data_IF_006237730958
#
_entry.id   IF_006237730958
#
_cell.length_a   1.000
_cell.length_b   1.000
_cell.length_c   1.000
_cell.angle_alpha   90.00
_cell.angle_beta   90.00
_cell.angle_gamma   90.00
#
_symmetry.space_group_name_H-M   'P 1'
#
loop_
_entity.id
_entity.type
_entity.pdbx_description
1 polymer ?
#
# COMPACT_ATOMS: atom_id res chain seq x y z
N UNK A 1 -28.41 -5.59 0.77
CA UNK A 1 -26.90 -5.69 0.88
C UNK A 1 -26.05 -5.91 2.12
N UNK A 2 -25.79 -7.21 2.04
CA UNK A 2 -25.93 -7.95 3.16
C UNK A 2 -23.97 -7.58 3.49
N UNK A 3 -24.05 -7.97 4.65
CA UNK A 3 -22.92 -7.36 5.61
C UNK A 3 -21.47 -8.05 5.14
N UNK A 4 -20.45 -7.58 4.10
CA UNK A 4 -19.34 -8.04 4.27
C UNK A 4 -18.68 -7.56 5.64
N UNK A 5 -18.03 -8.11 6.55
CA UNK A 5 -18.22 -7.88 8.64
C UNK A 5 -16.71 -7.47 8.22
N UNK A 6 -15.94 -6.47 8.28
CA UNK A 6 -14.55 -6.02 8.21
C UNK A 6 -14.27 -6.31 9.38
N UNK A 7 -12.85 -6.83 9.79
CA UNK A 7 -12.34 -6.35 11.27
C UNK A 7 -10.68 -5.75 11.68
N UNK A 8 -10.71 -6.11 13.03
CA UNK A 8 -9.26 -4.59 13.10
C UNK A 8 -8.23 -5.16 14.32
N UNK A 9 -7.10 -4.83 13.34
CA UNK A 9 -5.88 -5.43 14.24
C UNK A 9 -5.32 -3.27 14.85
N UNK A 10 -5.26 -3.40 15.89
CA UNK A 10 -4.46 -2.19 16.18
C UNK A 10 -3.04 -2.38 16.31
N UNK A 11 -2.64 -1.01 16.10
CA UNK A 11 -0.94 -1.17 16.50
C UNK A 11 -0.69 -0.07 17.27
N UNK A 12 0.12 -0.03 18.50
CA UNK A 12 0.48 0.86 19.78
C UNK A 12 2.28 1.03 18.82
N UNK A 13 2.53 2.00 19.65
CA UNK A 13 4.12 2.75 19.23
C UNK A 13 4.69 2.43 20.59
N UNK A 14 6.16 1.57 21.08
CA UNK A 14 6.60 1.19 22.30
C UNK A 14 6.91 2.11 22.72
N UNK A 15 6.48 3.00 23.38
CA UNK A 15 7.42 4.65 24.00
C UNK A 15 7.06 4.68 25.69
N UNK A 16 7.80 3.42 26.48
CA UNK A 16 8.38 3.90 27.97
C UNK A 16 8.89 5.04 27.76
N UNK A 17 9.10 6.51 28.46
CA UNK A 17 9.59 7.76 29.05
C UNK A 17 11.13 7.26 29.40
N UNK A 18 12.11 7.36 28.71
CA UNK A 18 13.22 7.12 28.86
C UNK A 18 14.27 7.76 27.52
N UNK A 19 15.58 8.78 27.51
CA UNK A 19 15.97 8.95 26.84
C UNK A 19 16.90 8.19 26.15
N UNK A 20 16.41 7.20 25.23
CA UNK A 20 17.23 6.32 24.54
C UNK A 20 17.33 6.60 23.33
N UNK A 21 17.99 6.75 22.11
CA UNK A 21 18.14 6.89 20.89
C UNK A 21 17.26 5.55 20.63
N UNK A 22 16.28 5.46 19.59
CA UNK A 22 14.54 5.01 19.19
C UNK A 22 15.88 3.89 18.87
N UNK A 23 15.42 2.64 18.80
CA UNK A 23 16.18 1.33 17.84
C UNK A 23 16.24 1.70 16.69
N UNK A 24 17.20 1.60 16.16
CA UNK A 24 17.77 1.57 14.70
C UNK A 24 17.11 0.30 13.93
N UNK A 25 15.71 0.48 13.20
CA UNK A 25 14.71 -0.46 12.95
C UNK A 25 15.93 -0.68 11.69
N UNK A 26 15.14 -1.83 11.09
CA UNK A 26 15.45 -2.14 9.71
C UNK A 26 15.04 -1.49 8.49
N UNK A 27 14.11 -1.28 8.90
CA UNK A 27 13.51 -0.49 7.95
C UNK A 27 12.03 0.51 8.64
N UNK A 28 12.29 2.24 7.87
CA UNK A 28 11.00 2.57 8.75
C UNK A 28 9.91 2.47 7.67
N UNK A 29 9.07 2.52 8.26
CA UNK A 29 7.20 2.54 7.30
C UNK A 29 7.12 4.69 6.60
N UNK A 30 7.13 4.88 5.48
CA UNK A 30 7.03 6.21 4.99
C UNK A 30 5.44 6.46 5.23
N UNK A 31 5.02 7.53 5.74
CA UNK A 31 3.48 8.01 5.81
C UNK A 31 2.77 8.03 4.36
N UNK A 32 1.67 7.82 5.07
CA UNK A 32 0.74 8.13 3.31
C UNK A 32 0.58 9.29 2.85
N UNK A 33 1.14 10.18 3.42
CA UNK A 33 0.47 11.51 3.02
C UNK A 33 -0.52 12.21 3.39
N UNK A 34 -1.83 11.47 3.85
CA UNK A 34 -3.02 12.04 4.36
C UNK A 34 -3.06 13.10 5.40
N UNK A 35 -3.51 14.03 5.08
CA UNK A 35 -3.97 15.77 5.66
C UNK A 35 -5.11 15.55 6.48
N UNK A 36 -5.82 15.53 5.95
CA UNK A 36 -7.64 15.57 6.05
C UNK A 36 -8.06 14.46 7.02
N UNK A 37 -9.19 14.57 7.09
CA UNK A 37 -10.18 13.58 8.25
C UNK A 37 -11.32 14.12 7.67
N UNK A 38 -12.42 12.54 7.63
CA UNK A 38 -13.04 12.23 7.00
C UNK A 38 -14.33 11.63 7.51
N UNK A 39 -15.59 11.92 7.50
CA UNK A 39 -16.71 10.82 7.98
C UNK A 39 -17.20 10.52 7.27
N UNK A 40 -18.40 10.11 7.32
CA UNK A 40 -19.25 9.03 6.06
C UNK A 40 -19.81 9.87 4.70
N UNK A 41 -19.84 11.16 4.75
CA UNK A 41 -20.64 12.31 4.17
C UNK A 41 -18.97 12.95 3.33
N UNK A 42 -17.97 13.36 4.11
CA UNK A 42 -17.23 14.20 3.58
C UNK A 42 -15.90 14.48 4.18
N UNK A 43 -15.23 15.41 3.84
CA UNK A 43 -14.17 16.09 4.84
C UNK A 43 -14.59 16.82 6.06
N UNK A 44 -13.92 16.79 7.26
CA UNK A 44 -14.13 17.51 8.47
C UNK A 44 -13.24 18.03 8.67
N UNK A 45 -13.04 18.23 9.81
CA UNK A 45 -12.06 19.07 10.75
C UNK A 45 -11.94 17.94 11.45
N UNK A 46 -10.56 17.12 12.14
CA UNK A 46 -9.80 16.79 12.61
C UNK A 46 -10.89 16.41 13.91
N UNK A 47 -11.27 15.57 13.98
CA UNK A 47 -12.13 15.19 15.60
C UNK A 47 -11.47 15.05 16.22
N UNK A 48 -11.85 15.61 17.96
CA UNK A 48 -10.71 15.27 18.96
C UNK A 48 -11.03 13.85 19.80
N UNK A 49 -10.48 13.47 20.62
CA UNK A 49 -10.51 12.64 21.52
C UNK A 49 -11.85 12.48 22.11
N UNK A 50 -12.48 11.23 22.03
CA UNK A 50 -13.69 11.17 22.11
C UNK A 50 -14.62 11.29 21.35
N UNK A 51 -14.90 12.34 20.41
CA UNK A 51 -15.59 12.40 19.34
C UNK A 51 -15.73 11.65 17.93
N UNK A 52 -16.55 11.01 17.67
CA UNK A 52 -16.71 10.44 16.45
C UNK A 52 -15.83 10.43 15.45
N UNK A 53 -15.23 9.37 15.08
CA UNK A 53 -14.57 9.33 13.86
C UNK A 53 -12.67 9.93 14.12
N UNK A 54 -12.51 10.04 15.42
CA UNK A 54 -11.03 10.39 16.19
C UNK A 54 -10.37 8.87 15.92
N UNK A 55 -9.15 9.03 15.50
CA UNK A 55 -8.23 7.73 15.43
C UNK A 55 -7.74 7.78 13.50
N UNK A 56 -8.07 8.67 13.06
CA UNK A 56 -7.74 8.72 11.43
C UNK A 56 -6.39 8.78 11.45
N UNK A 57 -5.88 8.04 10.12
CA UNK A 57 -4.22 8.62 9.33
C UNK A 57 -3.73 10.05 9.67
N UNK A 58 -4.57 11.05 9.20
CA UNK A 58 -4.49 12.49 9.38
C UNK A 58 -4.16 12.99 10.78
N UNK A 59 -4.50 12.35 11.76
CA UNK A 59 -4.38 12.85 13.60
C UNK A 59 -3.01 12.02 13.79
N UNK A 60 -2.35 11.14 13.33
CA UNK A 60 -1.22 10.61 13.37
C UNK A 60 -0.02 10.66 12.87
N UNK A 61 0.64 11.16 11.79
CA UNK A 61 1.70 11.77 10.82
C UNK A 61 2.98 10.62 11.41
N UNK A 62 2.99 9.76 10.89
CA UNK A 62 4.08 9.20 10.55
C UNK A 62 5.38 9.72 9.66
N UNK A 63 6.43 9.01 9.73
CA UNK A 63 7.20 9.58 8.61
C UNK A 63 7.39 10.00 7.78
N UNK A 64 6.88 11.36 7.46
CA UNK A 64 6.45 11.93 5.98
C UNK A 64 7.37 11.62 5.04
N UNK A 65 7.15 11.47 4.13
CA UNK A 65 8.08 10.96 2.84
C UNK A 65 9.12 12.45 2.36
N UNK A 66 9.81 12.10 2.18
CA UNK A 66 11.02 12.79 1.94
C UNK A 66 12.24 12.26 0.96
N UNK A 67 12.19 12.79 -0.28
CA UNK A 67 12.81 12.75 -1.42
C UNK A 67 14.07 13.77 -1.93
N UNK A 68 15.13 12.89 -2.60
CA UNK A 68 15.99 13.46 -3.03
C UNK A 68 15.94 13.32 -4.50
N UNK A 69 16.48 14.15 -5.30
CA UNK A 69 16.59 13.97 -6.51
C UNK A 69 18.05 13.76 -6.79
N UNK A 70 18.74 13.01 -7.76
CA UNK A 70 20.07 13.11 -8.07
C UNK A 70 20.38 14.47 -9.11
N UNK A 71 21.61 14.90 -8.84
CA UNK A 71 22.01 15.94 -9.78
C UNK A 71 22.21 15.66 -11.48
N UNK A 72 21.85 14.54 -11.54
CA UNK A 72 21.34 14.03 -13.32
C UNK A 72 20.28 14.28 -13.31
N UNK A 73 19.08 14.40 -12.58
CA UNK A 73 17.43 14.06 -12.24
C UNK A 73 17.44 12.67 -12.73
N UNK A 74 17.73 11.56 -12.96
CA UNK A 74 17.52 9.72 -13.06
C UNK A 74 17.36 9.26 -11.95
N UNK A 75 17.54 9.57 -10.63
CA UNK A 75 17.35 8.95 -9.75
C UNK A 75 16.49 9.54 -8.34
N UNK A 76 16.12 9.10 -7.55
CA UNK A 76 14.96 9.38 -6.48
C UNK A 76 15.48 8.62 -5.38
N UNK A 77 16.28 9.28 -4.48
CA UNK A 77 16.42 8.54 -3.04
C UNK A 77 15.44 8.88 -2.25
N UNK A 78 15.02 7.76 -1.81
CA UNK A 78 13.75 8.14 -0.25
C UNK A 78 14.25 7.89 0.75
N UNK A 79 14.46 9.12 1.50
CA UNK A 79 15.34 9.25 2.81
C UNK A 79 14.47 8.41 3.85
N UNK A 80 13.57 8.15 3.92
CA UNK A 80 12.72 7.35 4.95
C UNK A 80 13.14 5.70 4.63
N UNK A 81 12.87 5.60 3.21
CA UNK A 81 12.95 3.89 3.23
C UNK A 81 14.45 3.64 3.23
N UNK A 82 15.54 4.17 2.31
CA UNK A 82 17.28 4.28 2.44
C UNK A 82 16.61 3.17 0.71
N UNK A 83 15.86 3.13 0.42
CA UNK A 83 15.65 2.94 -1.45
C UNK A 83 15.95 4.15 -2.39
N UNK A 84 16.51 3.81 -3.61
CA UNK A 84 16.49 4.49 -4.62
C UNK A 84 15.97 4.09 -5.61
N UNK A 85 15.07 4.47 -6.73
CA UNK A 85 14.35 4.33 -7.25
C UNK A 85 14.86 5.09 -8.87
N UNK A 86 14.78 4.34 -9.93
CA UNK A 86 14.36 4.84 -11.47
C UNK A 86 13.33 5.94 -11.22
N UNK A 87 14.05 7.34 -11.50
CA UNK A 87 12.91 9.20 -11.94
C UNK A 87 11.45 8.52 -13.09
N UNK A 88 11.95 7.78 -13.72
CA UNK A 88 10.94 7.67 -14.65
C UNK A 88 10.83 6.15 -14.93
N UNK A 89 9.79 6.36 -15.62
CA UNK A 89 9.46 4.66 -16.88
C UNK A 89 9.19 5.07 -17.83
N UNK A 90 9.62 5.87 -18.24
CA UNK A 90 10.41 6.28 -19.77
C UNK A 90 11.36 4.96 -19.76
N UNK A 91 10.95 3.98 -20.99
CA UNK A 91 11.43 2.82 -21.40
C UNK A 91 12.48 3.01 -22.41
N UNK A 92 11.65 4.11 -23.00
CA UNK A 92 12.48 4.13 -24.74
C UNK A 92 12.95 5.90 -24.64
N UNK A 93 13.55 6.13 -24.09
CA UNK A 93 14.37 7.58 -23.50
C UNK A 93 14.03 8.24 -24.47
N UNK A 94 12.75 8.74 -24.97
CA UNK A 94 12.59 9.87 -25.58
C UNK A 94 12.14 10.95 -24.30
N UNK A 95 11.76 11.18 -23.73
CA UNK A 95 11.63 12.25 -22.00
C UNK A 95 10.43 12.19 -21.98
N UNK A 96 9.16 11.35 -22.57
CA UNK A 96 7.75 11.22 -22.42
C UNK A 96 7.74 10.20 -21.40
N UNK A 97 5.93 10.12 -20.97
CA UNK A 97 5.78 8.82 -20.81
C UNK A 97 4.30 9.00 -21.39
N UNK A 98 4.07 7.63 -22.00
CA UNK A 98 3.24 6.77 -22.77
C UNK A 98 2.57 5.53 -22.64
N UNK A 99 1.84 5.52 -23.10
CA UNK A 99 1.46 3.53 -23.22
C UNK A 99 3.04 3.30 -24.20
N UNK A 100 3.71 3.90 -24.81
CA UNK A 100 4.64 3.34 -25.93
C UNK A 100 5.96 2.47 -24.81
N UNK A 101 5.99 2.92 -23.40
CA UNK A 101 6.83 2.97 -22.41
C UNK A 101 6.36 1.54 -21.74
N UNK A 102 4.94 1.03 -22.09
CA UNK A 102 4.57 -0.22 -21.19
C UNK A 102 5.68 -1.27 -21.83
N UNK A 103 5.65 -2.05 -20.80
CA UNK A 103 6.66 -3.74 -21.20
C UNK A 103 5.60 -4.48 -21.06
N UNK A 104 5.85 -5.80 -21.45
CA UNK A 104 5.50 -6.96 -20.87
C UNK A 104 6.20 -7.42 -19.53
N UNK A 105 5.31 -8.35 -18.96
CA UNK A 105 6.03 -8.82 -17.10
C UNK A 105 7.61 -9.17 -17.73
N UNK A 106 7.66 -10.32 -18.93
CA UNK A 106 8.88 -10.65 -19.32
C UNK A 106 10.12 -9.46 -19.30
N UNK A 107 9.48 -8.90 -20.04
CA UNK A 107 10.91 -7.57 -20.35
C UNK A 107 10.88 -6.55 -19.03
N UNK A 108 9.69 -6.93 -17.83
CA UNK A 108 10.22 -6.03 -16.61
C UNK A 108 10.91 -7.20 -16.24
N UNK A 109 10.83 -7.76 -15.98
CA UNK A 109 12.05 -9.10 -15.23
C UNK A 109 13.31 -8.58 -15.43
N UNK A 110 13.61 -8.71 -17.19
CA UNK A 110 14.83 -8.12 -17.94
C UNK A 110 15.37 -6.74 -17.46
N UNK A 111 14.36 -5.93 -17.12
CA UNK A 111 14.75 -4.56 -17.30
C UNK A 111 15.98 -4.44 -16.19
N UNK A 112 16.20 -4.98 -15.12
CA UNK A 112 17.22 -4.90 -14.00
C UNK A 112 18.39 -4.98 -14.45
N UNK A 113 18.87 -6.42 -15.57
CA UNK A 113 19.85 -6.67 -15.93
C UNK A 113 20.40 -5.69 -16.92
N UNK A 114 19.46 -5.25 -17.51
CA UNK A 114 19.65 -4.07 -18.68
C UNK A 114 20.43 -2.78 -18.15
N UNK A 115 19.45 -2.23 -16.69
CA UNK A 115 20.04 -1.04 -16.52
C UNK A 115 21.50 -1.38 -15.75
N UNK A 116 21.74 -2.76 -14.70
CA UNK A 116 22.72 -3.21 -14.40
C UNK A 116 24.21 -3.17 -15.40
N UNK A 117 23.94 -3.75 -16.52
CA UNK A 117 24.95 -3.88 -17.96
C UNK A 117 25.31 -2.39 -18.16
N UNK A 118 24.53 -1.23 -18.04
CA UNK A 118 24.73 -0.43 -18.72
C UNK A 118 24.96 0.94 -17.28
N UNK A 119 25.00 0.45 -16.45
CA UNK A 119 25.87 1.09 -14.79
C UNK A 119 24.39 2.17 -15.03
N UNK A 120 23.44 2.08 -15.18
CA UNK A 120 22.32 2.94 -15.26
C UNK A 120 22.08 4.58 -14.44
N UNK A 121 22.05 5.68 -14.42
CA UNK A 121 22.98 6.66 -13.22
C UNK A 121 23.97 5.86 -12.35
N UNK A 122 25.06 5.57 -13.00
CA UNK A 122 26.22 5.19 -11.65
C UNK A 122 26.45 4.35 -11.06
N UNK A 123 25.10 2.97 -11.36
CA UNK A 123 24.42 2.30 -10.27
C UNK A 123 24.29 0.61 -11.41
N UNK A 124 24.60 -0.62 -10.36
CA UNK A 124 24.83 -2.06 -11.64
C UNK A 124 23.77 -3.10 -10.28
N UNK A 125 23.59 -2.67 -9.72
CA UNK A 125 22.46 -3.24 -8.39
C UNK A 125 20.82 -2.99 -8.00
N UNK A 126 20.74 -2.45 -9.63
CA UNK A 126 18.94 -2.33 -9.59
C UNK A 126 18.56 -3.93 -9.77
N UNK A 127 17.10 -3.84 -9.38
CA UNK A 127 16.39 -4.99 -9.14
C UNK A 127 14.61 -4.55 -9.63
N UNK A 128 13.98 -4.89 -9.86
CA UNK A 128 12.32 -5.38 -9.93
C UNK A 128 12.03 -4.92 -8.54
N UNK A 129 11.34 -4.01 -7.78
CA UNK A 129 10.41 -3.72 -7.12
C UNK A 129 9.57 -5.43 -6.23
N UNK A 130 9.80 -5.54 -4.79
CA UNK A 130 8.24 -5.87 -4.28
C UNK A 130 7.46 -5.14 -4.48
N UNK A 131 5.95 -5.49 -4.21
CA UNK A 131 4.87 -4.84 -3.75
C UNK A 131 4.88 -4.08 -2.75
N UNK A 132 5.83 -4.83 -1.73
CA UNK A 132 5.72 -4.13 -0.29
C UNK A 132 6.76 -2.55 -0.94
N UNK A 133 7.91 -2.11 -1.50
CA UNK A 133 8.63 -1.81 -1.75
C UNK A 133 8.16 -1.09 -2.78
N UNK A 134 7.10 -1.35 -3.51
CA UNK A 134 6.29 -0.67 -4.90
C UNK A 134 5.22 0.48 -4.04
N UNK A 135 4.79 -0.18 -3.37
CA UNK A 135 3.68 0.09 -2.49
C UNK A 135 4.06 1.29 -1.44
N UNK A 136 5.76 1.35 -1.18
CA UNK A 136 5.88 2.59 -0.02
C UNK A 136 6.02 3.96 -1.34
N UNK A 137 5.90 4.05 -2.32
CA UNK A 137 5.67 5.26 -3.35
C UNK A 137 4.21 5.94 -3.03
N UNK A 138 2.97 5.59 -2.72
CA UNK A 138 1.46 5.65 -2.73
C UNK A 138 1.27 6.67 -1.79
N UNK A 139 0.89 7.60 -2.39
CA UNK A 139 0.45 9.20 -1.74
C UNK A 139 -1.40 8.92 -1.21
N UNK A 140 -1.58 8.85 -0.75
CA UNK A 140 -2.77 9.18 -0.06
C UNK A 140 -3.58 9.96 -0.13
N UNK A 141 -3.35 11.79 -0.62
CA UNK A 141 -3.48 12.51 -1.43
C UNK A 141 -3.77 12.59 -2.80
N UNK A 142 -3.46 11.45 -3.31
CA UNK A 142 -4.25 11.56 -4.64
C UNK A 142 -5.83 11.21 -4.91
N UNK A 143 -6.14 11.73 -5.79
CA UNK A 143 -8.06 11.56 -6.15
C UNK A 143 -8.05 10.38 -7.52
N UNK A 144 -8.60 9.29 -7.07
CA UNK A 144 -9.18 8.56 -7.94
C UNK A 144 -10.22 8.94 -9.33
N UNK A 145 -10.18 8.66 -10.37
CA UNK A 145 -10.67 8.92 -11.33
C UNK A 145 -11.71 8.17 -11.66
N UNK A 146 -11.72 6.80 -10.83
CA UNK A 146 -12.67 5.90 -11.30
C UNK A 146 -14.40 6.20 -11.20
N UNK A 147 -14.84 7.15 -10.60
CA UNK A 147 -16.16 7.31 -10.78
C UNK A 147 -16.21 7.93 -12.84
N UNK A 148 -17.59 6.88 -12.90
CA UNK A 148 -18.13 7.42 -14.44
C UNK A 148 -17.83 8.37 -15.39
N UNK A 149 -16.78 8.68 -15.07
CA UNK A 149 -16.69 10.23 -16.37
C UNK A 149 -16.40 8.80 -17.55
N UNK A 150 -17.33 8.69 -18.31
CA UNK A 150 -17.14 9.65 -19.81
C UNK A 150 -17.02 10.78 -19.71
N UNK A 151 -16.34 11.61 -20.40
CA UNK A 151 -15.68 12.75 -20.93
C UNK A 151 -14.26 13.12 -20.17
N UNK A 152 -13.08 12.78 -20.50
CA UNK A 152 -12.52 13.44 -21.44
C UNK A 152 -11.47 14.68 -20.45
N UNK A 153 -12.05 14.97 -19.24
CA UNK A 153 -11.45 16.00 -18.61
C UNK A 153 -10.12 15.62 -17.22
N UNK A 154 -8.77 15.42 -17.68
CA UNK A 154 -7.87 15.26 -16.53
C UNK A 154 -7.22 16.28 -15.84
N UNK A 155 -8.89 17.52 -15.76
CA UNK A 155 -8.78 18.71 -14.95
C UNK A 155 -8.89 18.06 -13.67
N UNK A 156 -8.26 18.50 -12.66
CA UNK A 156 -8.33 18.08 -11.44
C UNK A 156 -7.93 16.64 -10.92
N UNK A 157 -7.54 15.63 -11.60
CA UNK A 157 -6.79 14.82 -11.05
C UNK A 157 -5.51 14.93 -10.67
N UNK A 158 -5.52 13.76 -9.35
CA UNK A 158 -3.93 14.07 -8.59
C UNK A 158 -3.40 12.18 -8.55
N UNK A 159 -2.37 11.99 -9.33
CA UNK A 159 -2.00 10.47 -8.88
C UNK A 159 -1.57 9.94 -7.55
N UNK A 160 -1.82 9.15 -7.04
CA UNK A 160 -1.12 8.53 -6.04
C UNK A 160 0.15 8.74 -5.88
N UNK A 161 1.12 9.35 -6.08
CA UNK A 161 2.44 9.76 -6.38
C UNK A 161 2.41 11.16 -6.27
N UNK A 162 4.12 11.10 -5.73
CA UNK A 162 4.32 12.54 -5.71
C UNK A 162 5.25 12.91 -6.86
N UNK A 163 4.69 13.57 -7.89
CA UNK A 163 4.64 14.34 -9.46
C UNK A 163 5.51 14.96 -9.34
N UNK A 164 6.12 15.70 -8.12
CA UNK A 164 7.34 17.01 -7.97
C UNK A 164 8.92 16.01 -7.93
N UNK A 165 8.59 14.11 -7.73
CA UNK A 165 9.56 13.90 -7.75
C UNK A 165 9.89 12.58 -9.19
N UNK A 166 8.77 11.64 -9.17
CA UNK A 166 8.39 10.90 -10.19
C UNK A 166 7.42 11.62 -10.85
N UNK A 167 7.81 10.47 -12.97
CA UNK A 167 7.52 10.97 -13.72
C UNK A 167 6.08 9.82 -13.73
N UNK A 168 5.16 10.67 -14.67
CA UNK A 168 3.83 10.06 -14.29
C UNK A 168 2.96 10.00 -15.31
N UNK A 169 2.42 9.51 -16.23
CA UNK A 169 1.22 9.42 -17.20
C UNK A 169 0.16 8.92 -16.71
N UNK A 170 -1.18 9.06 -16.82
CA UNK A 170 -2.40 8.48 -17.18
C UNK A 170 -2.49 7.93 -18.80
N UNK A 171 -3.36 6.77 -18.52
CA UNK A 171 -3.37 5.77 -19.88
C UNK A 171 -4.25 7.49 -20.93
N UNK A 172 -3.54 6.60 -21.84
CA UNK A 172 -4.00 7.41 -23.20
C UNK A 172 -5.35 6.87 -24.02
N UNK A 173 -6.14 7.90 -23.82
CA UNK A 173 -7.81 7.95 -25.07
C UNK A 173 -7.18 8.08 -25.91
N UNK A 174 -6.58 8.50 -26.75
CA UNK A 174 -6.51 8.50 -28.09
C UNK A 174 -5.59 7.27 -28.60
N UNK A 175 -5.03 6.37 -27.53
CA UNK A 175 -4.31 4.72 -27.69
C UNK A 175 -5.53 3.86 -27.56
N UNK A 176 -6.84 4.21 -27.57
CA UNK A 176 -7.97 3.60 -26.83
C UNK A 176 -7.93 2.99 -25.45
N UNK A 177 -6.68 3.47 -24.58
CA UNK A 177 -6.62 3.35 -23.03
C UNK A 177 -7.97 4.10 -22.23
N UNK A 178 -7.74 3.68 -20.95
CA UNK A 178 -8.82 4.27 -20.08
C UNK A 178 -7.84 5.15 -18.83
N UNK A 179 -8.47 6.23 -18.66
CA UNK A 179 -7.28 6.63 -18.04
C UNK A 179 -6.35 6.38 -16.61
N UNK A 180 -7.08 5.28 -16.12
CA UNK A 180 -6.50 4.46 -15.04
C UNK A 180 -5.56 3.17 -15.67
N UNK A 181 -5.80 3.17 -16.93
CA UNK A 181 -4.68 2.23 -17.45
C UNK A 181 -3.19 2.49 -17.16
N UNK A 182 -2.83 2.82 -15.87
CA UNK A 182 -1.31 3.24 -15.88
C UNK A 182 -0.51 2.27 -14.47
N UNK A 183 -1.06 1.00 -14.71
CA UNK A 183 -0.43 -0.15 -13.83
C UNK A 183 0.96 0.07 -13.86
N UNK A 184 1.69 -0.25 -13.00
CA UNK A 184 2.78 -0.18 -12.06
C UNK A 184 3.30 -1.98 -11.78
N UNK A 185 4.05 -2.59 -12.56
CA UNK A 185 4.61 -3.77 -12.26
C UNK A 185 5.25 -3.99 -10.94
N UNK A 186 5.41 -5.04 -10.04
CA UNK A 186 6.46 -5.03 -8.90
C UNK A 186 6.49 -6.83 -9.50
N UNK A 187 7.93 -7.00 -8.96
CA UNK A 187 8.21 -8.43 -8.41
C UNK A 187 7.35 -9.65 -8.05
N UNK A 188 6.60 -8.88 -7.06
CA UNK A 188 5.73 -10.27 -6.45
C UNK A 188 4.24 -10.82 -7.13
N UNK A 189 4.99 -12.00 -7.31
CA UNK A 189 3.55 -12.80 -8.02
C UNK A 189 2.41 -12.89 -7.02
N UNK A 190 1.10 -12.98 -7.68
CA UNK A 190 -0.26 -13.89 -7.13
C UNK A 190 -0.04 -15.31 -6.76
N UNK A 191 -0.36 -15.79 -6.00
CA UNK A 191 -0.05 -17.31 -5.50
C UNK A 191 -1.53 -17.92 -5.77
N UNK A 192 -2.48 -17.03 -5.81
CA UNK A 192 -3.67 -17.95 -6.23
C UNK A 192 -3.57 -18.38 -7.26
N UNK A 193 -4.83 -18.88 -8.25
CA UNK A 193 -5.06 -19.22 -9.53
C UNK A 193 -6.36 -17.89 -9.90
N UNK A 194 -6.52 -17.36 -10.52
CA UNK A 194 -7.75 -16.08 -10.79
C UNK A 194 -8.44 -17.31 -11.39
N UNK A 195 -10.09 -16.55 -11.55
CA UNK A 195 -10.85 -17.37 -11.78
C UNK A 195 -10.97 -17.96 -13.31
N UNK A 196 -10.14 -17.36 -14.15
CA UNK A 196 -9.72 -17.76 -15.49
C UNK A 196 -8.19 -18.58 -15.18
N UNK A 197 -7.53 -19.39 -14.47
CA UNK A 197 -6.68 -19.93 -13.82
C UNK A 197 -5.33 -19.59 -14.72
N UNK A 198 -5.78 -18.19 -15.14
CA UNK A 198 -4.14 -17.45 -15.43
C UNK A 198 -3.40 -16.86 -14.65
N UNK A 199 -2.10 -16.70 -14.46
CA UNK A 199 -1.12 -16.25 -13.82
C UNK A 199 -0.96 -14.89 -13.64
N UNK A 200 -1.15 -13.98 -12.38
CA UNK A 200 -1.07 -12.64 -12.14
C UNK A 200 0.39 -12.05 -11.39
N UNK A 201 0.53 -11.23 -11.52
CA UNK A 201 1.30 -10.40 -10.48
C UNK A 201 0.51 -9.11 -9.80
N UNK A 202 0.93 -8.95 -8.34
CA UNK A 202 0.34 -7.68 -7.98
C UNK A 202 1.30 -6.36 -8.25
N UNK A 203 0.37 -5.50 -8.36
CA UNK A 203 0.84 -4.19 -9.11
C UNK A 203 0.48 -3.36 -8.10
N UNK A 204 0.98 -1.78 -8.50
CA UNK A 204 0.25 -0.49 -7.54
C UNK A 204 -0.28 0.09 -8.97
N UNK A 205 -1.25 0.92 -8.81
CA UNK A 205 -1.99 1.61 -10.07
C UNK A 205 -2.26 3.06 -9.37
N UNK A 206 -1.28 3.58 -9.89
CA UNK A 206 -1.23 5.36 -9.36
C UNK A 206 -2.11 6.16 -9.75
N UNK A 207 -2.90 5.77 -10.73
CA UNK A 207 -3.94 6.44 -11.84
C UNK A 207 -4.96 6.00 -10.47
N UNK A 208 -5.20 5.55 -9.92
CA UNK A 208 -6.80 5.16 -8.53
C UNK A 208 -6.26 4.77 -7.94
N UNK A 209 -4.91 4.39 -7.09
CA UNK A 209 -4.79 4.81 -6.00
C UNK A 209 -4.76 2.73 -5.24
N UNK A 210 -4.46 1.74 -6.35
CA UNK A 210 -4.86 0.60 -5.57
C UNK A 210 -3.52 -0.41 -6.16
N UNK A 211 -3.40 -1.21 -4.71
CA UNK A 211 -2.71 -2.36 -5.18
C UNK A 211 -3.48 -4.14 -5.94
N UNK A 212 -3.65 -4.17 -6.73
CA UNK A 212 -4.32 -5.53 -7.50
C UNK A 212 -3.44 -6.43 -7.76
N UNK A 213 -4.17 -7.50 -8.33
CA UNK A 213 -3.81 -8.85 -9.22
C UNK A 213 -3.66 -8.64 -10.27
N UNK A 214 -2.69 -8.49 -11.29
CA UNK A 214 -3.37 -8.08 -12.47
C UNK A 214 -2.98 -9.61 -13.22
N UNK A 215 -3.92 -9.54 -14.34
CA UNK A 215 -4.16 -10.95 -15.56
C UNK A 215 -2.10 -10.71 -16.00
N UNK A 216 -1.82 -11.64 -16.56
CA UNK A 216 -0.43 -11.37 -17.23
C UNK A 216 -0.90 -11.46 -18.76
N UNK A 217 -2.10 -12.09 -18.87
CA UNK A 217 -2.57 -11.93 -20.68
C UNK A 217 -3.98 -11.34 -20.19
N UNK A 218 -4.16 -10.24 -21.75
CA UNK A 218 -5.76 -9.48 -21.68
C UNK A 218 -6.91 -10.50 -22.31
N UNK A 219 -7.77 -9.95 -21.55
CA UNK A 219 -9.05 -11.48 -22.71
C UNK A 219 -8.58 -10.96 -24.08
N UNK A 220 -8.34 -12.24 -24.34
CA UNK A 220 -8.58 -12.32 -26.55
C UNK A 220 -7.06 -12.69 -26.59
N UNK A 221 -6.02 -13.22 -25.89
CA UNK A 221 -5.13 -13.63 -25.56
C UNK A 221 -3.38 -13.01 -25.55
N UNK A 222 -3.66 -11.39 -26.16
CA UNK A 222 -2.03 -10.67 -25.67
C UNK A 222 -1.54 -10.74 -24.82
N UNK A 223 -0.42 -10.19 -24.38
CA UNK A 223 0.34 -10.07 -23.09
C UNK A 223 -0.20 -8.70 -22.67
N UNK A 224 -0.59 -8.63 -21.35
CA UNK A 224 -0.39 -7.55 -20.36
C UNK A 224 0.66 -6.96 -20.23
N UNK A 225 0.83 -5.68 -20.49
CA UNK A 225 1.82 -4.61 -20.70
C UNK A 225 1.29 -3.86 -19.35
N UNK A 226 2.95 -2.83 -18.64
CA UNK A 226 2.69 -2.26 -17.47
C UNK A 226 4.15 -1.01 -17.57
N UNK A 227 3.90 -0.25 -16.77
CA UNK A 227 4.86 0.65 -16.21
C UNK A 227 5.84 0.30 -15.87
N UNK A 228 7.24 0.29 -15.62
CA UNK A 228 8.27 -0.11 -14.42
C UNK A 228 8.89 0.41 -13.91
N UNK A 229 9.63 0.78 -12.56
CA UNK A 229 10.46 1.44 -12.05
C UNK A 229 11.01 0.42 -11.45
N UNK A 230 12.65 0.17 -11.92
CA UNK A 230 13.70 -0.46 -11.06
C UNK A 230 13.82 0.41 -9.61
N UNK A 231 14.55 -0.79 -8.40
CA UNK A 231 14.84 0.19 -7.67
C UNK A 231 16.26 -0.63 -7.12
N UNK A 232 17.19 -0.09 -5.91
CA UNK A 232 17.99 -0.15 -5.74
C UNK A 232 17.98 0.22 -4.17
N UNK A 233 18.95 -0.19 -3.06
CA UNK A 233 19.63 0.26 -2.20
C UNK A 233 18.00 -1.06 -1.02
N UNK A 234 18.22 -0.49 0.45
CA UNK A 234 17.75 -1.34 1.28
C UNK A 234 17.32 -2.52 1.22
N UNK A 235 18.34 -3.91 1.12
CA UNK A 235 17.37 -4.85 0.63
C UNK A 235 16.69 -5.49 2.19
N UNK A 236 16.87 -5.04 3.17
CA UNK A 236 15.69 -5.38 4.08
C UNK A 236 14.59 -5.00 4.04
N UNK A 237 13.61 -3.85 3.18
CA UNK A 237 12.64 -3.06 3.43
C UNK A 237 11.92 -4.28 3.23
N UNK A 238 10.54 -4.11 3.84
CA UNK A 238 9.27 -4.82 3.69
C UNK A 238 9.49 -6.62 4.26
N UNK A 239 10.85 -6.45 4.62
CA UNK A 239 10.58 -8.12 5.58
C UNK A 239 10.62 -8.02 7.08
N UNK A 240 9.49 -8.17 7.58
CA UNK A 240 9.30 -8.40 8.79
C UNK A 240 9.87 -9.06 9.65
N UNK A 241 10.21 -8.66 11.32
CA UNK A 241 10.84 -9.59 11.96
C UNK A 241 9.92 -9.80 13.07
N UNK A 242 8.85 -10.63 13.24
CA UNK A 242 7.79 -10.86 14.50
C UNK A 242 8.29 -11.74 15.62
N UNK A 243 8.23 -10.90 16.72
CA UNK A 243 8.32 -11.36 17.82
C UNK A 243 6.87 -11.76 18.68
N UNK A 244 7.20 -12.63 19.41
CA UNK A 244 5.77 -12.81 20.25
C UNK A 244 6.13 -12.63 21.78
N UNK A 245 5.56 -11.91 22.29
CA UNK A 245 5.52 -11.07 23.71
C UNK A 245 5.23 -12.34 24.97
N UNK A 246 4.25 -13.32 24.49
CA UNK A 246 3.66 -13.97 25.51
C UNK A 246 2.88 -13.04 25.98
N UNK A 247 2.32 -11.93 25.97
CA UNK A 247 1.30 -10.93 26.60
C UNK A 247 -0.29 -10.42 25.89
N UNK A 248 -0.25 -11.15 24.69
CA UNK A 248 -0.82 -11.07 23.55
C UNK A 248 -0.34 -10.14 22.35
N UNK A 249 0.54 -9.40 22.44
CA UNK A 249 1.58 -8.46 21.74
C UNK A 249 1.97 -9.13 20.66
N UNK A 250 2.44 -8.77 19.56
CA UNK A 250 3.45 -9.01 18.56
C UNK A 250 4.07 -8.21 18.51
N UNK A 251 5.38 -7.91 18.46
CA UNK A 251 6.65 -7.12 18.22
C UNK A 251 6.93 -6.77 16.78
N UNK A 252 7.08 -6.41 15.44
CA UNK A 252 7.88 -6.23 14.18
C UNK A 252 8.86 -5.95 14.68
N UNK A 253 10.46 -6.42 15.03
CA UNK A 253 11.41 -5.73 15.21
C UNK A 253 12.10 -4.56 14.10
N UNK A 254 11.43 -4.77 12.43
CA UNK A 254 11.88 -4.61 11.31
C UNK A 254 11.35 -3.79 11.07
N UNK A 255 10.15 -3.26 11.69
CA UNK A 255 9.58 -1.71 11.83
C UNK A 255 9.20 -0.98 12.89
N UNK A 256 9.68 -1.56 14.42
CA UNK A 256 9.57 -1.01 15.78
C UNK A 256 8.12 -1.19 15.58
N UNK A 257 7.17 -1.40 14.91
CA UNK A 257 5.59 -1.73 15.30
C UNK A 257 5.59 -2.51 16.50
N UNK A 258 4.62 -2.23 17.21
CA UNK A 258 4.36 -3.47 18.30
C UNK A 258 2.18 -3.78 17.21
N UNK A 259 1.86 -4.88 17.40
CA UNK A 259 0.64 -5.08 16.95
C UNK A 259 -0.26 -6.16 18.04
N UNK A 260 -1.58 -6.00 17.96
CA UNK A 260 -2.56 -6.74 18.99
C UNK A 260 -2.36 -8.46 18.46
N UNK A 261 -2.19 -9.33 18.79
CA UNK A 261 -2.34 -10.88 18.19
C UNK A 261 -3.78 -11.33 17.58
N UNK A 262 -4.66 -10.52 18.60
CA UNK A 262 -5.67 -11.02 18.22
C UNK A 262 -6.61 -9.65 17.20
N UNK A 263 -7.38 -10.15 16.97
CA UNK A 263 -8.56 -8.65 15.51
C UNK A 263 -9.61 -8.26 16.85
N UNK A 264 -10.60 -8.08 16.27
CA UNK A 264 -11.72 -7.09 16.87
C UNK A 264 -12.85 -8.52 16.99
N UNK A 265 -12.25 -9.44 16.79
CA UNK A 265 -13.20 -10.83 16.87
C UNK A 265 -15.23 -10.65 16.26
N UNK A 266 -15.52 -9.45 15.52
CA UNK A 266 -16.33 -9.07 15.01
C UNK A 266 -16.06 -7.99 13.87
N UNK A 267 -17.07 -8.25 12.94
CA UNK A 267 -17.54 -7.06 11.82
C UNK A 267 -17.88 -5.54 12.53
N UNK A 268 -16.33 -4.65 11.91
CA UNK A 268 -17.16 -3.40 12.19
C UNK A 268 -17.44 -2.06 10.99
N UNK A 269 -17.82 -1.63 11.24
CA UNK A 269 -17.83 -0.41 10.41
C UNK A 269 -16.83 0.45 10.60
N UNK A 270 -16.16 1.25 9.78
CA UNK A 270 -15.23 1.97 10.07
C UNK A 270 -15.39 3.29 10.98
N UNK A 271 -16.59 3.72 11.63
CA UNK A 271 -16.99 4.60 12.70
C UNK A 271 -16.79 3.68 14.12
N UNK A 272 -17.22 2.86 13.66
CA UNK A 272 -17.22 1.66 14.94
C UNK A 272 -16.22 1.21 15.43
N UNK A 273 -14.92 0.95 13.99
CA UNK A 273 -13.53 0.63 14.73
C UNK A 273 -12.42 1.33 14.90
N UNK A 274 -12.60 2.69 14.66
CA UNK A 274 -12.02 3.96 15.12
C UNK A 274 -12.81 4.21 16.66
N UNK A 275 -14.02 3.94 16.98
CA UNK A 275 -14.43 4.07 18.31
C UNK A 275 -14.21 2.68 19.30
N UNK A 276 -13.81 1.81 18.70
CA UNK A 276 -13.54 0.22 19.36
C UNK A 276 -11.78 0.79 19.82
N UNK A 277 -11.15 1.08 19.02
CA UNK A 277 -9.61 1.42 20.00
C UNK A 277 -9.73 2.29 20.79
N UNK A 278 -10.31 3.40 20.98
CA UNK A 278 -10.84 4.12 21.85
C UNK A 278 -11.66 3.64 23.39
N UNK A 279 -12.18 2.68 23.23
CA UNK A 279 -12.85 1.62 23.85
C UNK A 279 -11.22 1.09 24.62
N UNK A 280 -10.56 0.50 23.57
CA UNK A 280 -9.57 -0.78 24.21
C UNK A 280 -8.43 0.44 25.11
N UNK A 281 -7.97 1.59 24.27
CA UNK A 281 -7.55 2.64 25.16
C UNK A 281 -7.64 2.97 26.57
N UNK A 282 -8.81 3.12 27.02
CA UNK A 282 -9.96 3.40 27.59
C UNK A 282 -9.46 2.59 29.39
N UNK A 283 -9.58 1.11 28.43
CA UNK A 283 -9.36 -0.09 29.08
C UNK A 283 -7.99 -0.60 29.72
N UNK A 284 -6.82 0.17 28.96
CA UNK A 284 -5.82 -0.45 28.95
C UNK A 284 -5.34 -1.81 28.45
N UNK A 285 -6.09 -1.94 27.21
CA UNK A 285 -6.08 -3.06 27.05
C UNK A 285 -5.01 -3.54 26.68
N UNK A 286 -4.35 -4.85 26.58
CA UNK A 286 -3.03 -5.59 27.20
C UNK A 286 -1.78 -4.79 27.88
N UNK A 287 -2.31 -3.73 28.79
CA UNK A 287 -1.69 -3.39 29.30
C UNK A 287 -1.25 -1.77 28.95
N UNK A 288 -2.10 -1.34 27.55
CA UNK A 288 -1.29 -0.29 26.70
C UNK A 288 -2.81 1.06 26.36
N UNK A 289 -2.05 2.06 26.16
CA UNK A 289 -3.86 2.93 25.86
C UNK A 289 -3.36 3.74 24.35
N UNK A 290 -2.19 3.08 24.03
CA UNK A 290 -1.47 4.42 23.33
C UNK A 290 -2.20 3.30 21.70
N UNK A 291 -3.19 2.59 21.45
CA UNK A 291 -3.26 1.81 20.42
C UNK A 291 -4.41 2.53 19.36
N UNK A 292 -4.03 2.25 18.16
CA UNK A 292 -4.37 3.30 16.51
C UNK A 292 -4.80 2.21 15.78
N UNK A 293 -5.71 2.53 15.10
CA UNK A 293 -5.60 1.92 13.56
C UNK A 293 -4.73 1.49 12.61
N UNK A 294 -3.80 0.65 11.93
CA UNK A 294 -2.72 1.13 11.15
C UNK A 294 -3.15 2.28 10.52
N UNK A 295 -2.06 2.96 9.65
CA UNK A 295 -2.60 3.57 7.92
C UNK A 295 -2.21 1.82 7.12
N UNK A 296 -2.83 2.77 6.12
CA UNK A 296 -2.70 1.69 5.05
C UNK A 296 -1.31 0.75 4.89
N UNK A 297 -0.47 1.85 4.51
CA UNK A 297 0.94 1.44 4.61
C UNK A 297 1.47 0.06 5.68
N UNK A 298 1.15 0.53 6.70
CA UNK A 298 1.60 -0.15 7.92
C UNK A 298 0.48 -1.78 8.01
N UNK A 299 -0.63 -1.20 7.58
CA UNK A 299 -1.39 -2.60 7.56
C UNK A 299 -1.28 -3.82 6.05
N UNK A 300 -0.40 -2.87 5.02
CA UNK A 300 0.03 -3.37 3.89
C UNK A 300 1.57 -4.06 4.57
N UNK A 301 2.34 -3.37 5.32
CA UNK A 301 3.44 -4.55 5.81
C UNK A 301 3.71 -5.46 6.34
N UNK A 302 2.68 -5.93 6.92
CA UNK A 302 2.42 -7.58 7.44
C UNK A 302 1.57 -8.54 6.95
N UNK A 303 0.97 -7.84 5.33
CA UNK A 303 0.77 -8.96 4.50
C UNK A 303 2.03 -9.72 4.36
N UNK A 304 1.09 -11.22 4.20
CA UNK A 304 2.43 -12.44 3.66
C UNK A 304 1.89 -12.55 2.23
N UNK A 305 2.31 -12.24 1.53
CA UNK A 305 1.94 -12.57 -0.16
C UNK A 305 2.38 -13.54 -0.51
N UNK A 306 3.11 -14.78 -0.12
CA UNK A 306 3.18 -16.01 -0.15
C UNK A 306 1.82 -16.96 0.16
N UNK A 307 1.20 -16.50 0.70
CA UNK A 307 -0.81 -17.04 1.72
C UNK A 307 -1.84 -16.49 1.01
N UNK A 308 -2.39 -17.07 1.25
CA UNK A 308 -4.18 -17.08 0.48
C UNK A 308 -5.00 -18.28 0.81
N UNK A 309 -6.21 -17.50 1.00
CA UNK A 309 -7.76 -18.76 1.04
C UNK A 309 -7.45 -19.80 0.52
N UNK A 310 -7.30 -19.40 -0.94
CA UNK A 310 -6.76 -20.66 -2.01
C UNK A 310 -5.59 -21.44 -2.06
N UNK A 311 -4.46 -20.95 -1.35
CA UNK A 311 -3.16 -21.29 -1.41
C UNK A 311 -3.02 -21.59 -0.42
N UNK A 312 -3.16 -21.82 0.80
CA UNK A 312 -2.75 -21.93 2.12
C UNK A 312 -3.88 -22.28 2.83
N UNK A 313 -4.78 -22.06 2.28
CA UNK A 313 -6.42 -22.00 3.24
C UNK A 313 -6.05 -21.62 4.58
N UNK A 314 -5.43 -20.24 4.60
CA UNK A 314 -4.58 -19.45 5.75
C UNK A 314 -5.32 -17.75 4.78
N UNK A 315 -5.56 -17.06 6.39
CA UNK A 315 -5.16 -15.25 5.87
C UNK A 315 -4.01 -15.29 5.22
N UNK A 316 -3.64 -13.77 4.75
CA UNK A 316 -2.85 -13.16 4.09
C UNK A 316 -1.57 -12.81 4.86
N UNK A 317 -1.65 -13.07 5.65
CA UNK A 317 -0.76 -12.89 7.21
C UNK A 317 0.05 -13.68 8.13
N UNK A 318 1.09 -13.58 8.52
CA UNK A 318 1.97 -14.27 9.33
C UNK A 318 1.65 -15.42 10.50
N UNK A 319 1.16 -16.69 10.42
CA UNK A 319 0.64 -17.41 11.65
C UNK A 319 0.19 -16.98 12.89
N UNK A 320 1.36 -15.95 13.29
CA UNK A 320 1.54 -15.60 14.50
C UNK A 320 0.18 -15.21 14.99
N UNK A 321 -0.19 -14.20 13.93
CA UNK A 321 -1.77 -13.44 14.12
C UNK A 321 -2.71 -14.33 14.12
N UNK A 322 -3.67 -14.00 15.02
CA UNK A 322 -5.21 -14.77 14.90
C UNK A 322 -5.98 -13.80 14.30
N UNK A 323 -6.78 -14.20 13.41
CA UNK A 323 -7.76 -14.13 12.71
C UNK A 323 -9.24 -14.61 12.81
N UNK A 324 -9.67 -14.14 13.32
CA UNK A 324 -11.42 -15.00 13.00
C UNK A 324 -11.46 -14.31 11.56
N UNK A 325 -12.03 -16.09 11.69
CA UNK A 325 -12.72 -16.75 10.41
C UNK A 325 -14.14 -16.52 10.52
N UNK A 326 -14.27 -15.95 8.71
CA UNK A 326 -15.70 -15.67 7.99
C UNK A 326 -16.13 -16.61 7.41
N UNK A 327 -17.58 -16.71 7.25
CA UNK A 327 -18.36 -17.70 6.37
C UNK A 327 -18.42 -16.61 5.08
N UNK A 328 -17.89 -17.24 3.80
CA UNK A 328 -18.25 -16.02 2.71
C UNK A 328 -19.76 -16.06 2.15
N UNK A 329 -19.81 -15.24 1.17
CA UNK A 329 -20.94 -15.04 0.47
C UNK A 329 -21.64 -16.27 -0.08
N UNK A 330 -20.77 -17.50 -0.67
CA UNK A 330 -20.98 -18.71 -1.26
C UNK A 330 -21.36 -19.60 -0.18
N UNK A 331 -20.81 -19.74 1.35
CA UNK A 331 -21.34 -20.24 2.29
C UNK A 331 -19.86 -21.27 2.53
N UNK A 332 -18.85 -20.70 2.35
CA UNK A 332 -17.12 -21.18 2.63
C UNK A 332 -16.84 -20.56 3.43
N UNK A 333 -15.56 -21.15 4.12
CA UNK A 333 -14.61 -21.23 5.03
C UNK A 333 -13.55 -19.67 4.36
N UNK A 334 -13.84 -18.76 5.05
CA UNK A 334 -12.92 -17.38 4.87
C UNK A 334 -12.28 -16.80 5.60
N UNK A 335 -11.71 -15.50 5.08
CA UNK A 335 -11.27 -14.32 5.95
C UNK A 335 -11.60 -13.21 5.69
N UNK A 336 -11.77 -12.50 6.56
CA UNK A 336 -11.92 -10.94 6.70
C UNK A 336 -11.09 -9.93 5.87
N UNK A 337 -11.21 -8.73 5.79
CA UNK A 337 -10.57 -7.69 5.15
C UNK A 337 -10.73 -6.55 6.51
N UNK A 338 -9.08 -6.01 6.94
CA UNK A 338 -9.08 -5.37 7.89
C UNK A 338 -8.99 -3.74 7.51
N UNK A 339 -9.69 -3.17 8.31
CA UNK A 339 -9.79 -1.36 8.25
C UNK A 339 -8.47 -0.72 8.70
N UNK A 340 -7.85 0.03 7.70
CA UNK A 340 -7.21 1.51 7.52
C UNK A 340 -7.72 2.35 8.50
N UNK A 341 -7.11 3.14 9.42
CA UNK A 341 -6.90 4.15 9.41
C UNK A 341 -6.78 5.69 8.05
N UNK A 342 -6.37 5.22 6.98
CA UNK A 342 -6.41 5.87 5.63
C UNK A 342 -8.11 5.74 4.82
N UNK A 343 -8.19 7.15 4.35
CA UNK A 343 -8.83 7.06 3.47
C UNK A 343 -9.07 7.29 2.20
N UNK A 344 -9.64 7.15 1.03
CA UNK A 344 -9.64 6.98 -0.45
C UNK A 344 -10.44 7.58 -0.79
N UNK A 345 -9.88 8.89 -1.70
CA UNK A 345 -10.87 10.23 -2.37
C UNK A 345 -11.15 9.99 -3.68
N UNK A 346 -12.06 9.90 -4.20
CA UNK A 346 -12.52 9.87 -5.31
C UNK A 346 -13.24 11.04 -5.72
N UNK A 347 -12.93 11.33 -7.31
CA UNK A 347 -13.64 12.88 -8.31
C UNK A 347 -14.82 13.50 -7.85
N UNK A 348 -16.00 12.13 -7.38
CA UNK A 348 -17.65 12.80 -7.12
C UNK A 348 -17.64 13.18 -5.93
N UNK A 349 -16.88 13.10 -5.02
CA UNK A 349 -16.39 13.13 -3.57
C UNK A 349 -17.02 11.63 -2.74
N UNK A 350 -16.90 10.62 -3.48
CA UNK A 350 -16.83 9.43 -2.77
C UNK A 350 -15.77 9.48 -2.15
N UNK A 351 -15.98 9.38 -0.51
CA UNK A 351 -14.78 9.15 0.11
C UNK A 351 -14.95 8.12 0.84
N UNK A 352 -13.75 6.53 0.90
CA UNK A 352 -14.27 5.24 1.55
C UNK A 352 -12.81 5.05 2.53
N UNK A 353 -13.42 4.52 3.53
CA UNK A 353 -11.85 4.06 4.55
C UNK A 353 -11.30 2.86 3.38
N UNK A 354 -10.11 2.60 3.66
CA UNK A 354 -9.43 1.86 2.46
C UNK A 354 -9.54 0.52 3.48
#
# INVERSE_FOLDING_TARGET
>A
MSGCSRLLIAVATACRLSAWAAPQVPYAIVATGQTKCYDNRGEIQPPKPGQPFYGQDAQFPGCRASYTLSADGLTVGDNVTGLTWQRSPDTDGDGKVTWRDKVTFAQAQALPAKLNATRFAGFNDWRLPSIKELYSLFDASGVDPSSPSRDGEAAGLRPFLDTNFFRFAYGDLAAGERIIDSQYASSTKYVGKGPRGVEKVFGVNFADGRIKGYDLFMPGGGEKTFFVLCVRGNPSYGKNDFHENGDGTITDRATGLMWAKTDSGRGLNWREALAWVQEQNARKYLGYDDWRLPNIKELQSIVDYSRSPDTTGSPAIAPLFMCTAITNEVGQLDWPYYWSSTTHVGLRGGWAAM
#
